data_IF_139305213592
#
_entry.id   IF_139305213592
#
_cell.length_a   1.000
_cell.length_b   1.000
_cell.length_c   1.000
_cell.angle_alpha   90.00
_cell.angle_beta   90.00
_cell.angle_gamma   90.00
#
_symmetry.space_group_name_H-M   'P 1'
#
loop_
_entity.id
_entity.type
_entity.pdbx_description
1 polymer ?
#
# COMPACT_ATOMS: atom_id res chain seq x y z
N UNK A 1 -31.53 -32.84 71.15
CA UNK A 1 -31.66 -31.44 71.76
C UNK A 1 -31.96 -30.38 71.21
N UNK A 2 -32.80 -29.66 71.50
CA UNK A 2 -33.05 -28.46 70.64
C UNK A 2 -33.55 -27.42 72.27
N UNK A 3 -33.81 -25.70 71.79
CA UNK A 3 -33.71 -25.37 70.37
C UNK A 3 -32.50 -23.97 70.21
N UNK A 4 -33.02 -22.85 70.22
CA UNK A 4 -33.45 -22.37 69.31
C UNK A 4 -33.45 -21.62 67.88
N UNK A 5 -34.24 -21.72 66.77
CA UNK A 5 -34.54 -20.51 65.99
C UNK A 5 -34.36 -18.97 66.30
N UNK A 6 -34.28 -18.36 64.53
CA UNK A 6 -35.50 -17.35 64.32
C UNK A 6 -34.33 -16.48 63.49
N UNK A 7 -35.14 -16.51 61.86
CA UNK A 7 -35.70 -15.82 61.27
C UNK A 7 -35.43 -14.68 60.43
N UNK A 8 -35.64 -14.34 59.58
CA UNK A 8 -35.35 -12.86 58.94
C UNK A 8 -35.14 -12.80 57.16
N UNK A 9 -35.73 -12.61 56.19
CA UNK A 9 -35.05 -12.30 55.16
C UNK A 9 -35.33 -11.16 54.19
N UNK A 10 -34.46 -10.63 52.92
CA UNK A 10 -34.66 -9.54 51.85
C UNK A 10 -32.95 -10.80 50.74
N UNK A 11 -33.03 -10.49 49.60
CA UNK A 11 -33.22 -9.73 48.38
C UNK A 11 -31.88 -8.72 48.61
N UNK A 12 -31.08 -8.23 47.39
CA UNK A 12 -31.56 -8.04 45.80
C UNK A 12 -30.15 -8.54 45.02
N UNK A 13 -30.34 -8.72 43.62
CA UNK A 13 -29.73 -7.67 42.94
C UNK A 13 -28.26 -8.37 42.53
N UNK A 14 -28.91 -9.27 40.91
CA UNK A 14 -27.34 -9.37 40.49
C UNK A 14 -27.24 -8.81 39.21
N UNK A 15 -26.23 -7.80 39.23
CA UNK A 15 -26.00 -6.87 38.23
C UNK A 15 -24.98 -6.50 37.26
N UNK A 16 -24.79 -6.33 36.20
CA UNK A 16 -23.75 -7.01 34.91
C UNK A 16 -23.07 -6.48 35.02
N UNK A 17 -21.96 -7.42 34.71
CA UNK A 17 -20.34 -7.90 35.18
C UNK A 17 -19.74 -6.02 33.41
N UNK A 18 -18.93 -5.53 34.46
CA UNK A 18 -17.97 -4.45 33.53
C UNK A 18 -17.07 -4.94 32.68
N UNK A 19 -16.67 -4.43 31.58
CA UNK A 19 -15.35 -4.86 31.16
C UNK A 19 -14.34 -4.60 31.40
N UNK A 20 -13.17 -5.38 31.09
CA UNK A 20 -11.75 -5.05 32.38
C UNK A 20 -10.87 -4.21 31.32
N UNK A 21 -10.72 -2.89 31.67
CA UNK A 21 -10.06 -1.77 31.74
C UNK A 21 -8.59 -2.40 31.30
N UNK A 22 -7.86 -2.74 30.56
CA UNK A 22 -6.45 -3.28 30.38
C UNK A 22 -5.55 -1.90 30.95
N UNK A 23 -4.77 -2.43 31.79
CA UNK A 23 -3.51 -1.40 32.44
C UNK A 23 -2.84 -1.05 31.76
N UNK A 24 -2.37 0.04 30.81
CA UNK A 24 -1.71 0.73 30.39
C UNK A 24 0.48 0.33 31.56
N UNK A 25 1.04 -0.02 30.81
CA UNK A 25 2.28 0.01 31.78
C UNK A 25 2.83 0.66 31.59
N UNK A 26 2.47 1.85 32.26
CA UNK A 26 3.39 2.95 33.03
C UNK A 26 4.36 2.51 34.09
N UNK A 27 5.51 2.08 33.65
CA UNK A 27 6.78 1.92 34.23
C UNK A 27 7.41 3.10 34.32
N UNK A 28 7.07 3.54 35.64
CA UNK A 28 7.60 4.77 36.65
C UNK A 28 9.19 4.67 36.32
N UNK A 29 10.18 4.98 35.46
CA UNK A 29 11.34 5.13 35.43
C UNK A 29 11.59 6.56 35.99
N UNK A 30 12.52 6.53 37.13
CA UNK A 30 12.77 7.40 38.29
C UNK A 30 13.71 8.60 37.63
N UNK A 31 12.84 9.92 37.33
CA UNK A 31 13.30 11.32 37.26
C UNK A 31 14.57 11.65 38.19
N UNK A 32 15.88 11.37 37.97
CA UNK A 32 17.40 11.93 38.33
C UNK A 32 18.28 11.73 38.05
N UNK A 33 18.26 12.02 35.93
CA UNK A 33 19.50 11.43 36.06
C UNK A 33 20.10 12.20 34.69
N UNK A 34 21.34 13.13 35.13
CA UNK A 34 21.80 14.65 34.84
C UNK A 34 22.75 14.25 33.83
N UNK A 35 22.57 13.46 32.84
CA UNK A 35 23.51 13.38 31.70
C UNK A 35 22.64 13.88 30.74
N UNK A 36 22.92 15.02 29.57
CA UNK A 36 22.22 16.29 29.36
C UNK A 36 22.03 15.16 27.44
N UNK A 37 22.39 14.26 27.54
CA UNK A 37 22.06 13.68 25.82
C UNK A 37 20.94 12.54 26.78
N UNK A 38 20.75 12.11 27.70
CA UNK A 38 19.69 11.41 28.32
C UNK A 38 18.22 12.31 28.87
N UNK A 39 19.00 13.86 28.88
CA UNK A 39 17.49 14.62 28.98
C UNK A 39 17.26 15.07 27.59
N UNK A 40 17.99 15.18 26.73
CA UNK A 40 17.49 15.90 24.96
C UNK A 40 16.69 14.38 24.82
N UNK A 41 17.05 13.29 24.83
CA UNK A 41 16.20 12.05 24.58
C UNK A 41 14.95 12.06 25.32
N UNK A 42 14.73 12.12 26.40
CA UNK A 42 13.72 12.24 27.43
C UNK A 42 12.79 13.39 27.04
N UNK A 43 13.13 14.66 26.58
CA UNK A 43 12.99 15.62 26.14
C UNK A 43 11.93 15.10 24.88
N UNK A 44 12.74 15.12 23.49
CA UNK A 44 12.23 14.08 22.20
C UNK A 44 11.20 13.39 22.61
N UNK A 45 11.46 12.17 23.55
CA UNK A 45 10.40 11.12 23.65
C UNK A 45 8.85 11.98 24.03
N UNK A 46 9.48 13.05 25.41
CA UNK A 46 7.74 13.84 25.90
C UNK A 46 7.48 14.67 24.71
N UNK A 47 8.27 15.14 23.81
CA UNK A 47 7.17 16.20 22.48
C UNK A 47 6.77 14.90 21.40
N UNK A 48 7.08 13.42 21.73
CA UNK A 48 6.69 12.55 20.73
C UNK A 48 5.37 11.96 21.27
N UNK A 49 5.23 12.06 21.93
CA UNK A 49 4.07 11.45 22.91
C UNK A 49 3.12 12.85 23.16
N UNK A 50 3.17 14.06 23.43
CA UNK A 50 2.71 15.30 23.06
C UNK A 50 2.40 15.05 21.90
N UNK A 51 2.47 15.21 20.64
CA UNK A 51 1.83 14.72 19.50
C UNK A 51 1.12 13.35 18.92
N UNK A 52 1.56 12.78 19.40
CA UNK A 52 0.72 11.28 19.24
C UNK A 52 -0.66 11.66 19.83
N UNK A 53 -0.89 12.39 21.18
CA UNK A 53 -2.35 13.02 21.78
C UNK A 53 -2.61 13.92 21.14
N UNK A 54 -1.96 14.86 20.59
CA UNK A 54 -2.50 15.87 19.70
C UNK A 54 -3.00 14.61 18.32
N UNK A 55 -2.82 13.93 18.10
CA UNK A 55 -3.34 13.44 16.66
C UNK A 55 -4.38 12.49 16.88
N UNK A 56 -3.94 11.99 17.90
CA UNK A 56 -5.06 11.28 18.60
C UNK A 56 -6.06 11.85 18.93
N UNK A 57 -6.39 13.25 19.66
CA UNK A 57 -7.82 14.14 19.98
C UNK A 57 -8.23 14.29 18.07
N UNK A 58 -7.56 14.65 17.13
CA UNK A 58 -7.85 15.14 16.07
C UNK A 58 -8.79 13.77 15.64
N UNK A 59 -8.15 12.88 15.18
CA UNK A 59 -8.80 11.39 15.06
C UNK A 59 -10.41 11.58 15.72
N UNK A 60 -10.17 11.43 17.16
CA UNK A 60 -12.05 11.22 17.59
C UNK A 60 -12.49 13.06 17.32
N UNK A 61 -11.88 13.68 16.97
CA UNK A 61 -13.03 14.78 16.57
C UNK A 61 -13.65 14.50 14.90
N UNK A 62 -12.90 14.18 14.31
CA UNK A 62 -13.20 13.54 13.28
C UNK A 62 -14.18 12.50 12.90
N UNK A 63 -13.80 11.53 13.79
CA UNK A 63 -14.97 10.76 14.32
C UNK A 63 -16.30 11.06 14.66
N UNK A 64 -16.56 11.62 15.61
CA UNK A 64 -17.50 12.72 16.17
C UNK A 64 -18.40 12.95 15.45
N UNK A 65 -17.66 14.02 14.34
CA UNK A 65 -18.39 14.60 13.37
C UNK A 65 -18.42 14.02 12.00
N UNK A 66 -17.88 12.46 11.50
CA UNK A 66 -18.89 11.42 10.84
C UNK A 66 -20.03 10.70 11.55
N UNK A 67 -20.23 10.59 12.56
CA UNK A 67 -21.66 10.29 13.55
C UNK A 67 -22.25 11.52 13.56
N UNK A 68 -22.37 12.43 14.15
CA UNK A 68 -22.96 13.44 13.71
C UNK A 68 -23.75 13.53 12.31
N UNK A 69 -23.17 13.20 11.49
CA UNK A 69 -23.71 13.40 10.09
C UNK A 69 -24.11 12.08 9.90
N UNK A 70 -23.77 11.19 9.96
CA UNK A 70 -24.56 9.61 10.25
C UNK A 70 -25.96 9.99 10.88
N UNK A 71 -26.01 10.32 12.02
CA UNK A 71 -27.27 10.80 12.31
C UNK A 71 -28.35 11.81 12.02
N UNK A 72 -27.77 12.61 11.56
CA UNK A 72 -28.69 13.67 10.40
C UNK A 72 -28.97 13.27 8.96
N UNK A 73 -28.12 11.75 8.84
CA UNK A 73 -28.54 10.77 7.27
C UNK A 73 -30.18 10.32 7.99
N UNK A 74 -29.99 9.53 9.26
CA UNK A 74 -31.15 8.51 9.76
C UNK A 74 -32.30 9.88 9.80
N UNK A 75 -32.04 10.70 10.09
CA UNK A 75 -33.00 11.87 10.67
C UNK A 75 -34.05 12.36 9.69
N UNK A 76 -33.23 12.05 8.37
CA UNK A 76 -33.92 12.61 6.83
C UNK A 76 -35.34 11.43 6.80
N UNK A 77 -34.62 10.20 6.95
CA UNK A 77 -35.29 9.17 6.27
C UNK A 77 -36.43 8.84 7.17
N UNK A 78 -36.68 9.13 8.57
CA UNK A 78 -37.47 9.05 9.32
C UNK A 78 -39.30 10.29 8.62
N UNK A 79 -39.22 11.36 8.09
CA UNK A 79 -39.55 12.27 7.97
C UNK A 79 -40.93 12.27 6.71
N UNK A 80 -40.70 10.54 6.23
CA UNK A 80 -41.74 9.98 5.56
C UNK A 80 -42.95 8.96 5.93
N UNK A 81 -44.09 9.55 6.01
CA UNK A 81 -44.93 8.53 6.51
C UNK A 81 -45.82 7.40 6.22
N UNK A 82 -45.22 5.85 6.08
CA UNK A 82 -46.22 5.40 5.55
C UNK A 82 -47.39 4.83 4.63
N UNK A 83 -47.39 3.83 4.01
CA UNK A 83 -48.58 3.40 3.55
C UNK A 83 -48.37 1.57 3.63
N UNK A 84 -49.24 1.35 4.41
CA UNK A 84 -49.51 -0.47 4.74
C UNK A 84 -48.60 -1.48 4.20
N UNK A 85 -48.07 -1.99 4.87
CA UNK A 85 -47.69 -3.44 4.69
C UNK A 85 -49.03 -3.89 5.06
N UNK A 86 -48.64 -5.52 4.30
CA UNK A 86 -49.35 -6.62 3.66
C UNK A 86 -48.14 -7.99 3.59
N UNK A 87 -48.19 -8.93 4.02
CA UNK A 87 -47.07 -10.35 3.74
C UNK A 87 -47.05 -10.30 2.38
N UNK A 88 -46.19 -10.87 1.71
CA UNK A 88 -45.77 -11.33 0.41
C UNK A 88 -44.78 -12.27 0.40
N UNK A 89 -44.79 -13.49 -0.14
CA UNK A 89 -43.64 -14.50 0.22
C UNK A 89 -42.52 -13.86 -0.60
N UNK A 90 -41.30 -13.90 0.03
CA UNK A 90 -40.02 -14.10 -0.04
C UNK A 90 -39.40 -15.08 -0.79
N UNK A 91 -39.38 -15.13 -1.97
CA UNK A 91 -38.34 -14.95 -2.85
C UNK A 91 -38.32 -14.86 -4.50
N UNK A 92 -39.21 -13.22 -4.56
CA UNK A 92 -38.70 -13.03 -6.11
C UNK A 92 -38.97 -10.84 -6.32
N UNK A 93 -37.61 -10.77 -6.35
CA UNK A 93 -37.48 -9.51 -7.29
C UNK A 93 -37.23 -8.43 -6.01
N UNK A 94 -35.92 -8.19 -5.66
CA UNK A 94 -35.39 -6.65 -5.79
C UNK A 94 -34.90 -7.00 -7.04
N UNK A 95 -35.58 -6.82 -8.17
CA UNK A 95 -34.90 -6.34 -9.54
C UNK A 95 -33.77 -5.36 -9.30
N UNK A 96 -32.66 -5.58 -9.04
CA UNK A 96 -31.70 -4.18 -9.81
C UNK A 96 -32.00 -3.67 -11.12
N UNK A 97 -32.22 -2.89 -11.45
CA UNK A 97 -32.33 -1.99 -12.93
C UNK A 97 -31.53 -2.84 -13.67
N UNK A 98 -32.61 -3.46 -14.83
CA UNK A 98 -31.65 -4.42 -15.58
C UNK A 98 -30.26 -4.46 -15.92
N UNK A 99 -29.59 -4.96 -15.78
CA UNK A 99 -27.76 -4.75 -16.00
C UNK A 99 -27.42 -3.69 -17.13
N UNK A 100 -27.96 -2.29 -16.54
CA UNK A 100 -27.46 -1.66 -18.08
C UNK A 100 -25.87 -1.43 -18.45
N UNK A 101 -25.64 -1.84 -18.87
CA UNK A 101 -24.22 -2.49 -19.14
C UNK A 101 -23.14 -1.27 -19.25
N UNK A 102 -22.70 -2.16 -18.15
CA UNK A 102 -21.08 -1.04 -18.06
C UNK A 102 -20.46 -0.99 -19.01
N UNK A 103 -19.95 0.02 -19.85
CA UNK A 103 -18.67 0.49 -20.74
C UNK A 103 -17.70 0.41 -19.77
N UNK A 104 -16.45 0.07 -19.83
CA UNK A 104 -15.47 0.59 -18.98
C UNK A 104 -14.56 -0.13 -20.08
N UNK A 105 -13.36 0.59 -19.61
CA UNK A 105 -11.97 0.60 -20.17
C UNK A 105 -11.17 -0.71 -19.11
N UNK A 106 -10.17 -0.93 -19.48
CA UNK A 106 -9.87 -2.57 -19.04
C UNK A 106 -8.20 -2.32 -19.46
N UNK A 107 -7.26 -2.52 -18.38
CA UNK A 107 -5.86 -2.81 -18.69
C UNK A 107 -5.93 -4.59 -18.75
N UNK A 108 -5.49 -5.10 -19.84
CA UNK A 108 -5.72 -7.08 -19.83
C UNK A 108 -4.11 -7.69 -18.90
N UNK A 109 -3.16 -7.03 -18.91
CA UNK A 109 -1.82 -7.68 -18.45
C UNK A 109 -1.28 -6.88 -16.91
N UNK A 110 -1.39 -7.35 -16.06
CA UNK A 110 -0.46 -6.44 -15.23
C UNK A 110 0.85 -5.89 -15.34
N UNK A 111 0.71 -4.81 -14.86
CA UNK A 111 2.30 -4.07 -15.03
C UNK A 111 3.28 -4.24 -14.31
N UNK A 112 4.76 -4.48 -14.69
CA UNK A 112 5.21 -4.95 -13.90
C UNK A 112 5.61 -4.21 -12.32
N UNK A 113 5.73 -4.74 -11.43
CA UNK A 113 6.13 -3.98 -9.92
C UNK A 113 6.88 -3.17 -9.97
N UNK A 114 8.42 -2.96 -10.57
CA UNK A 114 9.26 -2.30 -10.98
C UNK A 114 9.39 -2.09 -12.76
N UNK A 115 9.74 -0.64 -13.13
CA UNK A 115 9.55 -0.05 -14.19
C UNK A 115 10.90 1.43 -14.04
N UNK A 116 11.60 1.01 -14.95
CA UNK A 116 12.72 2.06 -15.22
C UNK A 116 12.57 3.50 -15.96
N UNK A 117 13.21 4.62 -15.78
CA UNK A 117 12.95 5.24 -16.49
C UNK A 117 13.43 4.96 -17.94
N UNK A 118 13.72 6.41 -18.80
CA UNK A 118 13.51 5.22 -20.06
C UNK A 118 13.26 4.54 -21.12
N UNK A 119 12.96 3.14 -20.31
CA UNK A 119 12.88 1.58 -20.74
C UNK A 119 11.42 2.08 -20.97
N UNK A 120 11.01 0.73 -21.88
CA UNK A 120 9.12 0.62 -22.21
C UNK A 120 8.83 0.14 -20.81
N UNK A 121 7.66 0.56 -20.90
CA UNK A 121 6.29 0.64 -19.96
C UNK A 121 5.82 -1.23 -19.99
N UNK A 122 5.84 -2.22 -19.50
CA UNK A 122 5.73 -3.21 -19.97
C UNK A 122 4.97 -4.28 -18.93
N UNK A 123 4.30 -5.02 -19.30
CA UNK A 123 3.24 -6.30 -18.48
C UNK A 123 4.37 -6.87 -17.55
N UNK A 124 3.88 -7.45 -16.74
CA UNK A 124 4.60 -9.01 -16.06
C UNK A 124 5.01 -9.81 -17.10
N UNK A 125 6.60 -10.28 -16.91
CA UNK A 125 7.18 -11.28 -17.31
C UNK A 125 8.12 -10.74 -19.01
N UNK A 126 7.37 -9.19 -19.17
CA UNK A 126 7.96 -8.60 -20.23
C UNK A 126 6.93 -8.73 -21.37
N UNK A 127 5.60 -8.75 -21.34
CA UNK A 127 4.79 -8.70 -22.03
C UNK A 127 4.62 -7.00 -22.88
N UNK A 128 4.06 -7.26 -23.64
CA UNK A 128 3.21 -5.66 -24.24
C UNK A 128 2.27 -5.14 -23.57
N UNK A 129 1.91 -4.10 -22.77
CA UNK A 129 0.60 -3.15 -21.98
C UNK A 129 -0.28 -3.82 -22.97
N UNK A 130 -1.21 -4.06 -23.02
CA UNK A 130 -2.75 -4.21 -23.99
C UNK A 130 -4.11 -3.04 -23.18
N UNK A 131 -4.50 -2.67 -23.34
CA UNK A 131 -5.64 -1.84 -23.27
C UNK A 131 -7.11 -2.29 -24.17
N UNK A 132 -8.55 -2.69 -23.56
CA UNK A 132 -9.20 -3.13 -24.35
C UNK A 132 -10.49 -2.28 -23.10
N UNK A 133 -11.82 -1.97 -24.30
CA UNK A 133 -13.04 -1.33 -24.08
C UNK A 133 -14.03 -2.29 -24.37
N UNK A 134 -14.70 -2.79 -22.72
CA UNK A 134 -15.17 -3.94 -22.90
C UNK A 134 -17.06 -3.39 -22.50
N UNK A 135 -17.71 -3.64 -22.67
CA UNK A 135 -19.16 -3.95 -22.35
C UNK A 135 -19.59 -5.28 -20.96
N UNK A 136 -20.06 -4.95 -20.25
CA UNK A 136 -19.88 -6.13 -19.14
C UNK A 136 -18.63 -6.99 -18.74
N UNK A 137 -17.58 -6.49 -19.33
CA UNK A 137 -16.80 -7.36 -19.00
C UNK A 137 -16.03 -8.29 -20.56
N UNK A 138 -17.06 -7.90 -21.76
CA UNK A 138 -16.96 -8.09 -23.28
C UNK A 138 -16.91 -7.22 -23.95
N UNK A 139 -15.47 -7.67 -24.30
CA UNK A 139 -14.68 -6.93 -25.78
C UNK A 139 -15.41 -6.57 -26.75
N UNK A 140 -15.59 -5.03 -27.00
CA UNK A 140 -16.55 -4.27 -28.23
C UNK A 140 -15.54 -4.45 -29.31
N UNK A 141 -15.68 -5.43 -30.17
CA UNK A 141 -15.10 -5.21 -31.39
C UNK A 141 -15.40 -4.68 -32.30
N UNK A 142 -16.59 -4.24 -32.55
CA UNK A 142 -17.16 -3.21 -33.74
C UNK A 142 -18.00 -2.36 -33.43
N UNK A 143 -18.00 -0.88 -34.25
CA UNK A 143 -18.61 0.14 -33.88
C UNK A 143 -17.75 1.22 -33.66
N UNK A 144 -18.59 2.20 -33.41
CA UNK A 144 -17.52 3.68 -32.88
C UNK A 144 -16.63 3.83 -31.76
N UNK A 145 -16.97 2.71 -30.66
CA UNK A 145 -15.84 2.11 -29.72
C UNK A 145 -15.08 1.81 -29.89
N UNK A 146 -15.27 0.89 -30.74
CA UNK A 146 -14.59 -0.10 -31.22
C UNK A 146 -13.08 0.38 -31.52
N UNK A 147 -13.12 1.56 -31.95
CA UNK A 147 -12.27 2.60 -32.48
C UNK A 147 -12.12 4.04 -32.09
N UNK A 148 -12.41 4.20 -31.20
CA UNK A 148 -12.46 5.17 -30.46
C UNK A 148 -10.48 5.43 -29.93
N UNK A 149 -10.55 7.11 -29.58
CA UNK A 149 -8.67 7.36 -29.07
C UNK A 149 -9.06 7.60 -27.47
N UNK A 150 -7.83 7.24 -27.04
CA UNK A 150 -7.69 7.09 -25.43
C UNK A 150 -6.58 8.06 -25.26
N UNK A 151 -6.10 8.33 -24.01
CA UNK A 151 -5.09 9.03 -23.64
C UNK A 151 -4.14 7.93 -22.54
N UNK A 152 -3.17 7.84 -22.08
CA UNK A 152 -2.63 7.43 -20.93
C UNK A 152 -2.00 8.45 -20.12
N UNK A 153 -2.40 8.39 -19.01
CA UNK A 153 -1.86 9.59 -18.01
C UNK A 153 -1.17 9.04 -16.53
N UNK A 154 -0.76 9.77 -15.48
CA UNK A 154 -0.23 9.18 -14.36
C UNK A 154 -0.98 9.94 -12.93
N UNK A 155 -1.02 9.07 -12.16
CA UNK A 155 -2.08 8.87 -11.44
C UNK A 155 -0.79 9.02 -9.90
N UNK A 156 -1.40 9.19 -9.07
CA UNK A 156 -1.01 9.08 -7.20
C UNK A 156 -1.44 7.76 -6.63
N UNK A 157 -0.61 6.78 -6.30
CA UNK A 157 -0.83 5.50 -5.85
C UNK A 157 -2.33 5.32 -4.95
N UNK A 158 -3.09 5.93 -4.26
CA UNK A 158 -3.84 6.27 -4.09
C UNK A 158 -4.73 6.74 -4.30
N UNK A 159 -5.10 7.20 -5.80
CA UNK A 159 -5.97 7.72 -6.39
C UNK A 159 -7.10 6.80 -7.18
N UNK A 160 -8.80 7.57 -6.93
CA UNK A 160 -9.50 6.10 -7.37
C UNK A 160 -10.34 6.54 -8.27
N UNK A 161 -10.03 8.44 -8.58
CA UNK A 161 -10.57 9.21 -9.59
C UNK A 161 -9.32 9.68 -10.77
N UNK A 162 -9.73 9.75 -11.81
CA UNK A 162 -8.64 10.23 -13.07
C UNK A 162 -8.42 11.87 -12.97
N UNK A 163 -9.44 12.42 -13.04
CA UNK A 163 -9.37 13.97 -12.74
C UNK A 163 -9.10 14.95 -11.69
N UNK A 164 -9.18 13.95 -11.02
CA UNK A 164 -8.39 14.93 -9.64
C UNK A 164 -6.96 14.55 -8.95
N UNK A 165 -6.09 13.82 -9.92
CA UNK A 165 -4.63 13.43 -9.03
C UNK A 165 -3.54 13.21 -10.49
N UNK A 166 -3.99 13.90 -11.46
CA UNK A 166 -2.63 13.79 -12.66
C UNK A 166 -1.56 14.10 -11.82
N UNK A 167 -0.72 13.23 -11.99
CA UNK A 167 0.87 13.32 -11.69
C UNK A 167 2.05 15.02 -12.44
N UNK A 168 2.06 15.60 -11.67
CA UNK A 168 3.00 16.57 -12.82
C UNK A 168 4.55 16.24 -12.44
N UNK A 169 5.70 16.35 -13.42
CA UNK A 169 6.71 16.00 -13.30
C UNK A 169 7.30 17.01 -12.47
N UNK A 170 8.68 16.79 -11.85
CA UNK A 170 9.20 18.02 -10.97
C UNK A 170 9.92 19.34 -11.99
N UNK A 171 9.25 20.35 -11.34
CA UNK A 171 9.62 21.57 -12.30
C UNK A 171 11.00 21.39 -13.40
N UNK A 172 11.63 20.72 -13.12
CA UNK A 172 13.00 20.85 -13.98
C UNK A 172 12.68 19.82 -15.09
N UNK A 173 11.34 18.87 -14.85
CA UNK A 173 11.58 17.42 -15.79
C UNK A 173 10.01 18.20 -16.67
N UNK A 174 9.31 19.17 -15.74
CA UNK A 174 7.48 19.04 -16.68
C UNK A 174 6.77 18.12 -16.59
N UNK A 175 7.14 16.74 -17.10
CA UNK A 175 6.31 15.64 -17.11
C UNK A 175 6.46 14.21 -16.62
N UNK A 176 6.21 13.72 -16.05
CA UNK A 176 6.59 12.06 -15.60
C UNK A 176 6.59 11.65 -16.51
N UNK A 177 5.63 11.17 -17.42
CA UNK A 177 6.01 10.55 -19.01
C UNK A 177 7.16 11.14 -19.75
N UNK A 178 7.58 10.28 -20.73
CA UNK A 178 8.50 11.31 -21.97
C UNK A 178 7.77 11.72 -23.02
N UNK A 179 6.66 11.03 -23.63
CA UNK A 179 5.96 12.02 -24.15
C UNK A 179 4.30 12.05 -23.39
N UNK A 180 3.49 12.86 -24.21
CA UNK A 180 2.28 12.44 -24.06
C UNK A 180 1.64 11.57 -24.84
N UNK A 181 0.89 10.72 -24.28
CA UNK A 181 0.43 8.70 -25.45
C UNK A 181 -1.05 9.15 -25.30
N UNK A 182 -1.13 9.24 -26.79
CA UNK A 182 -2.75 9.19 -27.04
C UNK A 182 -2.45 7.93 -28.45
N UNK A 183 -3.48 6.85 -28.21
CA UNK A 183 -4.05 5.98 -29.23
C UNK A 183 -5.15 5.66 -29.88
N UNK A 184 -5.42 4.66 -30.19
CA UNK A 184 -6.78 4.36 -30.87
C UNK A 184 -7.05 2.97 -30.93
N UNK A 185 -8.33 2.06 -30.43
CA UNK A 185 -8.81 1.23 -30.46
C UNK A 185 -8.27 0.52 -32.00
N UNK A 186 -8.25 -0.68 -32.12
CA UNK A 186 -8.09 -1.33 -33.36
C UNK A 186 -9.10 -3.09 -32.57
N UNK A 187 -10.40 -2.93 -33.36
CA UNK A 187 -11.00 -4.04 -32.78
C UNK A 187 -11.68 -3.92 -31.44
N UNK A 188 -11.26 -2.73 -31.23
CA UNK A 188 -11.55 -2.63 -29.45
C UNK A 188 -10.59 -3.18 -28.59
N UNK A 189 -9.52 -3.52 -28.83
CA UNK A 189 -8.35 -3.38 -28.43
C UNK A 189 -6.79 -2.65 -28.77
N UNK A 190 -6.26 -1.75 -27.98
CA UNK A 190 -5.03 -1.81 -28.25
C UNK A 190 -3.57 -1.62 -27.70
N UNK A 191 -2.32 -1.85 -28.08
CA UNK A 191 -1.22 -2.04 -27.82
C UNK A 191 -0.67 -0.86 -27.01
N UNK A 192 0.02 -0.52 -26.00
CA UNK A 192 0.45 0.24 -25.34
C UNK A 192 2.60 0.38 -25.57
N UNK A 193 2.52 0.30 -27.15
CA UNK A 193 4.09 0.65 -27.47
C UNK A 193 4.64 1.83 -27.00
N UNK A 194 5.57 2.35 -26.79
CA UNK A 194 6.39 3.21 -26.88
C UNK A 194 5.91 3.88 -25.43
N UNK A 195 5.22 3.41 -24.27
CA UNK A 195 5.05 4.48 -23.33
C UNK A 195 6.50 4.20 -22.58
N UNK A 196 7.04 5.27 -21.83
CA UNK A 196 7.93 5.56 -21.23
C UNK A 196 8.22 6.20 -20.31
N UNK A 197 8.72 6.41 -19.22
CA UNK A 197 8.69 7.16 -18.17
C UNK A 197 10.22 8.37 -17.70
N UNK A 198 10.09 9.68 -18.32
CA UNK A 198 11.27 10.62 -17.82
C UNK A 198 11.43 10.68 -15.82
N UNK A 199 10.61 11.11 -15.48
CA UNK A 199 11.01 11.19 -14.17
C UNK A 199 10.45 9.79 -13.30
N UNK A 200 11.36 9.77 -12.28
CA UNK A 200 11.03 8.52 -11.36
C UNK A 200 10.05 8.68 -10.00
N UNK A 201 9.91 7.80 -9.62
CA UNK A 201 8.35 7.79 -8.26
C UNK A 201 9.07 8.29 -6.98
N UNK A 202 10.21 8.08 -6.98
CA UNK A 202 10.97 8.54 -5.45
C UNK A 202 9.82 9.59 -4.79
N UNK A 203 10.31 10.40 -5.81
CA UNK A 203 9.14 12.01 -5.09
C UNK A 203 7.28 11.89 -4.37
N UNK A 204 7.04 10.97 -4.96
CA UNK A 204 5.86 10.75 -5.03
C UNK A 204 5.39 10.28 -3.98
N UNK A 205 3.90 10.53 -3.16
CA UNK A 205 3.69 9.48 -2.02
C UNK A 205 3.45 8.30 -2.27
N UNK A 206 3.73 7.56 -0.92
CA UNK A 206 3.99 6.33 -1.45
C UNK A 206 5.18 5.44 -1.93
N UNK A 207 5.82 6.36 -2.83
CA UNK A 207 6.60 6.39 -3.82
C UNK A 207 6.98 5.33 -5.14
N UNK A 208 5.32 5.38 -5.50
CA UNK A 208 4.40 4.52 -6.39
C UNK A 208 3.66 5.42 -7.33
N UNK A 209 3.18 5.00 -8.49
CA UNK A 209 2.29 5.38 -9.51
C UNK A 209 1.42 4.61 -10.12
N UNK A 210 0.21 4.97 -10.32
CA UNK A 210 -0.96 4.15 -11.29
C UNK A 210 -0.71 4.76 -12.82
N UNK A 211 -1.28 4.21 -13.86
CA UNK A 211 -1.89 4.35 -15.00
C UNK A 211 -3.15 4.72 -14.88
N UNK A 212 -3.60 6.31 -15.32
CA UNK A 212 -4.53 5.98 -15.96
C UNK A 212 -4.70 6.85 -16.96
N UNK A 213 -6.25 5.92 -18.28
CA UNK A 213 -6.82 5.61 -19.26
C UNK A 213 -8.31 6.13 -19.06
N UNK A 214 -8.25 7.08 -20.24
CA UNK A 214 -9.36 7.89 -20.52
C UNK A 214 -9.71 8.06 -22.02
N UNK A 215 -10.97 7.80 -22.00
CA UNK A 215 -11.46 8.00 -23.84
C UNK A 215 -10.95 9.81 -24.27
N UNK A 216 -10.97 10.22 -25.82
CA UNK A 216 -10.99 11.36 -25.86
C UNK A 216 -12.03 11.95 -26.47
N UNK A 217 -12.80 11.20 -27.21
CA UNK A 217 -14.27 11.28 -27.60
C UNK A 217 -15.64 11.43 -26.72
N UNK A 218 -16.37 12.19 -26.83
CA UNK A 218 -17.42 11.87 -25.89
C UNK A 218 -18.40 10.85 -26.91
N UNK A 219 -18.95 10.31 -26.00
CA UNK A 219 -20.19 9.50 -26.33
C UNK A 219 -21.34 9.23 -25.39
N UNK A 220 -22.53 8.70 -26.08
CA UNK A 220 -23.99 8.91 -25.50
C UNK A 220 -24.59 7.70 -24.46
N UNK A 221 -22.87 6.91 -24.71
CA UNK A 221 -23.08 5.86 -23.27
C UNK A 221 -21.71 6.23 -22.14
N UNK A 222 -21.71 6.09 -20.94
CA UNK A 222 -21.10 6.58 -19.76
C UNK A 222 -20.16 5.29 -19.78
N UNK A 223 -18.62 5.65 -20.20
CA UNK A 223 -17.43 4.93 -20.18
C UNK A 223 -16.73 5.62 -19.07
N UNK A 224 -16.16 4.12 -18.16
CA UNK A 224 -15.73 4.42 -17.35
C UNK A 224 -14.27 3.86 -17.14
N UNK A 225 -12.99 4.64 -16.72
CA UNK A 225 -12.08 4.53 -17.30
C UNK A 225 -11.10 3.61 -16.23
N UNK A 226 -10.29 2.93 -17.01
CA UNK A 226 -9.15 2.03 -16.30
C UNK A 226 -8.22 2.97 -15.70
N UNK A 227 -7.89 2.52 -14.43
CA UNK A 227 -6.79 2.76 -13.27
C UNK A 227 -6.02 1.81 -13.20
N UNK A 228 -4.67 1.47 -13.75
CA UNK A 228 -3.68 0.79 -13.33
C UNK A 228 -3.62 0.36 -11.50
N UNK A 229 -2.98 -0.96 -11.27
CA UNK A 229 -2.32 -0.96 -9.84
C UNK A 229 -1.62 -0.55 -9.40
N UNK A 230 -1.01 0.18 -8.34
CA UNK A 230 0.32 0.89 -7.96
C UNK A 230 1.69 0.28 -8.48
N UNK A 231 2.48 0.85 -9.14
CA UNK A 231 4.01 0.32 -9.24
C UNK A 231 5.16 1.55 -8.97
N UNK A 232 6.13 0.95 -9.11
CA UNK A 232 7.28 1.59 -8.69
C UNK A 232 8.70 2.06 -9.84
N UNK A 233 8.49 3.45 -10.46
CA UNK A 233 9.55 3.83 -11.32
C UNK A 233 11.05 4.34 -10.85
N UNK A 234 11.79 3.85 -11.16
CA UNK A 234 13.03 3.70 -10.69
C UNK A 234 13.79 4.39 -11.55
N UNK A 235 14.95 5.00 -11.28
CA UNK A 235 16.12 5.60 -12.15
C UNK A 235 16.40 4.37 -13.09
N UNK A 236 16.94 4.80 -14.38
CA UNK A 236 17.53 3.72 -15.45
C UNK A 236 18.98 3.41 -15.04
N UNK A 237 19.09 4.40 -13.87
CA UNK A 237 20.93 4.03 -13.51
C UNK A 237 21.19 2.87 -12.36
N UNK A 238 20.04 2.77 -11.88
CA UNK A 238 19.59 1.41 -11.01
C UNK A 238 19.80 0.00 -11.82
N UNK A 239 19.18 0.28 -12.60
CA UNK A 239 18.73 -1.31 -13.41
C UNK A 239 19.80 -2.19 -13.63
N UNK A 240 20.95 -1.80 -13.89
CA UNK A 240 22.47 -2.87 -13.57
C UNK A 240 22.31 -3.44 -12.45
N UNK A 241 21.76 -2.69 -11.05
CA UNK A 241 22.21 -3.51 -9.47
C UNK A 241 20.19 -3.55 -9.13
N UNK A 242 19.57 -4.39 -10.12
CA UNK A 242 18.31 -4.79 -9.90
C UNK A 242 18.97 -6.59 -8.81
N UNK A 243 18.37 -6.16 -8.08
CA UNK A 243 18.39 -7.75 -7.21
C UNK A 243 17.05 -9.00 -7.41
N UNK A 244 16.95 -9.58 -7.32
CA UNK A 244 15.75 -10.79 -7.42
C UNK A 244 14.93 -10.52 -6.37
N UNK A 245 13.67 -10.88 -6.64
CA UNK A 245 12.27 -10.62 -5.63
C UNK A 245 12.58 -11.85 -4.68
N UNK A 246 13.28 -12.83 -4.69
CA UNK A 246 13.33 -14.31 -4.00
C UNK A 246 15.07 -14.39 -3.95
N UNK A 247 15.84 -13.95 -3.07
CA UNK A 247 17.74 -14.19 -2.85
C UNK A 247 17.33 -16.02 -3.35
N UNK A 248 17.71 -17.06 -3.86
CA UNK A 248 18.14 -18.47 -3.66
C UNK A 248 19.19 -18.49 -2.97
N UNK A 249 19.75 -19.66 -2.45
CA UNK A 249 20.86 -19.82 -1.58
C UNK A 249 22.45 -19.85 -2.56
N UNK A 250 22.36 -19.94 -3.98
CA UNK A 250 23.47 -20.35 -4.19
C UNK A 250 23.45 -19.07 -5.22
N UNK A 251 22.46 -17.85 -5.17
CA UNK A 251 22.91 -16.73 -5.50
C UNK A 251 24.19 -16.03 -4.89
N UNK A 252 25.10 -15.19 -5.33
CA UNK A 252 26.05 -14.51 -4.77
C UNK A 252 25.55 -13.11 -3.72
N UNK A 253 25.88 -13.19 -2.71
CA UNK A 253 25.61 -12.94 -1.73
C UNK A 253 25.26 -11.11 -1.89
N UNK A 254 25.78 -10.29 -3.02
CA UNK A 254 24.94 -9.05 -3.17
C UNK A 254 23.71 -9.02 -3.63
N UNK A 255 23.00 -10.24 -4.11
CA UNK A 255 21.24 -9.91 -4.16
C UNK A 255 20.49 -9.93 -2.93
N UNK A 256 20.85 -10.31 -1.84
CA UNK A 256 20.62 -9.65 -0.32
C UNK A 256 20.19 -8.28 0.02
N UNK A 257 19.22 -7.78 0.24
CA UNK A 257 18.20 -6.35 0.26
C UNK A 257 19.25 -5.76 1.35
N UNK A 258 19.24 -4.71 1.25
CA UNK A 258 20.97 -3.56 2.22
C UNK A 258 22.19 -4.15 1.61
N UNK A 259 22.69 -4.79 0.74
CA UNK A 259 23.91 -5.51 0.63
C UNK A 259 24.57 -4.35 -0.55
N UNK A 260 25.25 -3.29 -0.81
CA UNK A 260 25.58 -2.64 -1.46
C UNK A 260 27.50 -3.17 -2.15
N UNK A 261 27.28 -3.05 -3.11
CA UNK A 261 28.86 -3.10 -3.85
C UNK A 261 30.51 -3.32 -2.95
N UNK A 262 30.29 -2.01 -1.88
CA UNK A 262 31.20 -2.12 -1.15
C UNK A 262 31.11 -3.26 -0.11
N UNK A 263 29.57 -3.59 0.33
CA UNK A 263 29.64 -4.71 1.36
C UNK A 263 29.69 -6.24 0.43
N UNK A 264 29.28 -6.56 -0.56
CA UNK A 264 29.69 -7.66 -1.34
C UNK A 264 31.15 -7.88 -1.17
N UNK A 265 31.92 -6.82 -1.28
CA UNK A 265 33.69 -6.76 -1.13
C UNK A 265 33.99 -7.25 0.09
N UNK A 266 34.07 -7.02 1.26
CA UNK A 266 33.77 -7.06 2.45
C UNK A 266 33.59 -8.35 2.68
N UNK A 267 32.36 -9.07 2.41
CA UNK A 267 31.76 -10.06 2.81
C UNK A 267 32.30 -11.52 1.93
N UNK A 268 32.86 -11.41 0.65
CA UNK A 268 33.71 -11.88 -0.26
C UNK A 268 34.79 -12.04 0.30
N UNK A 269 35.75 -11.08 1.07
CA UNK A 269 36.99 -11.05 1.55
C UNK A 269 37.29 -12.23 3.07
N UNK A 270 36.00 -12.26 3.84
CA UNK A 270 35.67 -12.54 5.05
C UNK A 270 35.23 -14.48 4.33
N UNK A 271 35.31 -14.82 3.24
CA UNK A 271 34.53 -16.04 2.49
C UNK A 271 33.14 -16.41 2.34
N UNK A 272 32.20 -14.99 1.95
CA UNK A 272 31.13 -15.44 2.01
C UNK A 272 30.58 -14.77 1.01
N UNK A 273 30.25 -15.86 -0.02
CA UNK A 273 30.48 -15.50 -1.17
C UNK A 273 29.08 -15.69 -2.23
N UNK A 274 28.06 -16.62 -1.18
CA UNK A 274 26.81 -16.97 -1.34
C UNK A 274 25.70 -16.35 -0.30
N UNK A 275 24.62 -16.33 -0.70
CA UNK A 275 23.41 -16.58 0.45
C UNK A 275 23.51 -17.95 1.20
N UNK A 276 23.50 -18.59 0.45
CA UNK A 276 23.94 -20.20 1.29
C UNK A 276 25.32 -20.23 2.64
N UNK A 277 26.39 -19.59 2.34
CA UNK A 277 27.76 -18.92 3.20
C UNK A 277 27.15 -18.16 4.05
N UNK A 278 26.17 -17.29 3.65
CA UNK A 278 26.04 -15.87 4.74
C UNK A 278 25.08 -16.42 6.00
N UNK A 279 24.18 -17.56 5.54
CA UNK A 279 23.33 -18.25 6.23
C UNK A 279 23.88 -19.55 7.31
N UNK A 280 24.88 -20.22 6.55
CA UNK A 280 25.49 -20.86 7.08
C UNK A 280 26.31 -20.23 8.50
N UNK A 281 27.29 -19.31 8.10
CA UNK A 281 27.89 -18.25 8.98
C UNK A 281 26.73 -17.65 9.98
N UNK A 282 25.86 -17.26 9.65
CA UNK A 282 24.90 -17.03 10.44
C UNK A 282 24.64 -17.86 11.37
N UNK A 283 24.37 -19.23 11.04
CA UNK A 283 23.66 -19.89 12.20
C UNK A 283 24.77 -20.93 13.23
N UNK A 284 25.84 -21.14 12.24
CA UNK A 284 27.04 -21.41 12.72
C UNK A 284 28.18 -20.93 14.00
N UNK A 285 27.84 -19.47 13.65
CA UNK A 285 29.05 -18.60 14.39
C UNK A 285 28.50 -17.18 14.06
N UNK A 286 27.30 -16.54 14.51
CA UNK A 286 26.73 -15.55 14.35
C UNK A 286 28.18 -14.45 15.24
N UNK A 287 28.75 -14.44 15.88
CA UNK A 287 29.77 -13.34 16.33
C UNK A 287 30.70 -13.68 15.21
N UNK A 288 30.79 -14.31 14.59
CA UNK A 288 32.19 -14.51 13.39
C UNK A 288 31.41 -13.17 12.50
N UNK A 289 30.13 -12.92 12.44
CA UNK A 289 29.05 -12.71 11.23
C UNK A 289 29.06 -11.04 11.92
N UNK A 290 29.18 -10.89 13.23
CA UNK A 290 29.13 -9.45 14.01
C UNK A 290 30.73 -8.81 13.68
N UNK A 291 31.43 -9.66 13.65
CA UNK A 291 32.92 -8.91 13.07
C UNK A 291 33.12 -8.05 12.02
N UNK A 292 32.66 -9.26 10.55
CA UNK A 292 32.82 -8.86 9.41
C UNK A 292 31.80 -7.48 9.66
N UNK A 293 30.57 -7.11 10.42
CA UNK A 293 29.58 -6.62 10.44
C UNK A 293 30.49 -4.79 10.90
N UNK A 294 31.49 -5.34 11.65
CA UNK A 294 32.29 -4.31 12.09
C UNK A 294 33.07 -3.51 11.32
N UNK A 295 33.74 -4.84 10.41
CA UNK A 295 34.75 -4.45 9.07
C UNK A 295 33.94 -3.29 8.06
N UNK A 296 32.39 -3.53 7.72
CA UNK A 296 30.97 -3.16 7.19
C UNK A 296 30.90 -1.75 7.34
N UNK A 297 30.96 -1.80 9.21
CA UNK A 297 30.24 -0.09 9.68
C UNK A 297 30.62 0.71 10.08
N UNK A 298 32.42 0.80 9.67
CA UNK A 298 33.05 2.40 9.27
C UNK A 298 32.69 3.45 8.33
N UNK A 299 31.77 2.81 7.52
CA UNK A 299 31.01 3.31 6.08
C UNK A 299 29.85 3.26 6.38
N UNK A 300 28.72 3.31 7.50
CA UNK A 300 28.03 3.97 7.33
C UNK A 300 27.13 2.91 8.02
N UNK A 301 25.91 2.73 9.18
CA UNK A 301 24.40 2.93 9.65
C UNK A 301 24.04 2.44 11.43
N UNK A 302 23.37 2.25 11.52
CA UNK A 302 22.82 2.49 13.02
C UNK A 302 22.77 0.70 13.35
N UNK A 303 22.77 0.54 14.56
CA UNK A 303 22.71 -1.36 15.30
C UNK A 303 21.51 -1.70 15.11
N UNK A 304 20.31 -0.86 15.06
CA UNK A 304 19.14 -1.30 15.25
C UNK A 304 18.51 -1.59 13.48
N UNK A 305 19.07 -1.57 12.30
CA UNK A 305 18.50 -2.23 11.17
C UNK A 305 19.24 -3.27 10.89
N UNK A 306 20.13 -3.72 11.53
CA UNK A 306 20.61 -5.45 11.63
C UNK A 306 20.13 -6.60 12.09
N UNK A 307 19.37 -6.35 13.09
CA UNK A 307 17.89 -7.04 13.52
C UNK A 307 17.13 -7.66 12.48
N UNK A 308 16.76 -6.44 12.07
CA UNK A 308 15.79 -6.13 11.13
C UNK A 308 16.10 -6.60 9.58
N UNK A 309 17.50 -6.63 9.23
CA UNK A 309 18.27 -6.98 8.01
C UNK A 309 18.03 -8.82 8.22
N UNK A 310 18.34 -8.95 9.24
CA UNK A 310 18.78 -10.12 9.43
C UNK A 310 17.16 -11.08 9.45
N UNK A 311 16.16 -10.44 10.08
CA UNK A 311 14.67 -10.84 9.84
C UNK A 311 14.19 -11.32 8.61
N UNK A 312 14.65 -9.81 7.53
CA UNK A 312 14.27 -9.98 6.49
C UNK A 312 14.95 -10.53 4.94
N UNK A 313 16.44 -11.08 5.74
CA UNK A 313 17.02 -12.16 5.07
C UNK A 313 16.60 -13.25 5.33
N UNK A 314 16.33 -14.00 6.56
CA UNK A 314 15.49 -15.09 6.65
C UNK A 314 13.70 -15.08 6.13
N UNK A 315 13.51 -14.11 6.26
CA UNK A 315 11.58 -14.33 5.97
C UNK A 315 11.87 -14.15 4.29
N UNK A 316 12.72 -13.82 3.66
CA UNK A 316 12.60 -13.88 1.84
C UNK A 316 13.52 -14.83 1.42
N UNK A 317 14.36 -15.86 2.21
CA UNK A 317 14.93 -17.05 1.86
C UNK A 317 14.23 -18.69 2.21
N UNK A 318 12.97 -17.99 2.38
CA UNK A 318 11.79 -18.90 2.68
C UNK A 318 10.30 -19.02 1.97
#
# INVERSE_FOLDING_TARGET
MAPKRKLGPSSEGAGPSRPAKSRGLTSSFQENTTDPFLLEMHHMIRTLNCKMEEFQAEIRAQNCKIEELRAKVVGINEQSPSILENPIDENLTTREPANQGQCELMIMNNIKKRVYTDSEVQGQDGEILKVAICYNGQKITSGPLASARFEVVVLESNSIKLQESLVKGRPEVGSVLANEYISQFSNGEAVLQGLKFKDNSNWAPGKKWCLGIRILEEFNVKIKEAISGPFRVLDRRGKASEKPDIPLLDHGVGCLEKVGKERVSVLKKNGIHTVKDFLQLYHVNPTKLLEVRKEMYFKCMHNSEFALFLLLCSNKCF
#
